data_IF_154327591619
#
_entry.id   IF_154327591619
#
_cell.length_a   1.000
_cell.length_b   1.000
_cell.length_c   1.000
_cell.angle_alpha   90.00
_cell.angle_beta   90.00
_cell.angle_gamma   90.00
#
_symmetry.space_group_name_H-M   'P 1'
#
loop_
_entity.id
_entity.type
_entity.pdbx_description
1 polymer ?
#
# COMPACT_ATOMS: atom_id res chain seq x y z
N UNK A 1 -24.64 -3.30 4.28
CA UNK A 1 -24.33 -4.57 3.94
C UNK A 1 -23.99 -4.24 2.73
N UNK A 2 -22.41 -3.82 2.22
CA UNK A 2 -21.81 -3.50 1.30
C UNK A 2 -21.92 -4.84 0.05
N UNK A 3 -23.22 -4.36 -1.44
CA UNK A 3 -23.12 -5.53 -1.84
C UNK A 3 -21.41 -6.04 -2.44
N UNK A 4 -21.78 -7.62 -2.28
CA UNK A 4 -20.46 -8.47 -2.99
C UNK A 4 -20.56 -8.40 -4.29
N UNK A 5 -19.16 -7.46 -5.15
CA UNK A 5 -19.04 -8.11 -6.50
C UNK A 5 -19.12 -9.41 -6.38
N UNK A 6 -19.89 -9.44 -7.90
CA UNK A 6 -19.18 -10.97 -8.10
C UNK A 6 -18.11 -10.86 -8.87
N UNK A 7 -16.70 -11.80 -8.46
CA UNK A 7 -15.54 -11.30 -8.80
C UNK A 7 -15.20 -12.16 -9.53
N UNK A 8 -15.02 -11.71 -10.78
CA UNK A 8 -13.67 -12.09 -11.09
C UNK A 8 -12.71 -13.18 -10.63
N UNK A 9 -13.07 -14.01 -12.11
CA UNK A 9 -11.97 -15.51 -12.31
C UNK A 9 -11.69 -15.44 -11.11
N UNK A 10 -10.14 -16.59 -11.64
CA UNK A 10 -9.20 -16.92 -10.56
C UNK A 10 -7.89 -15.91 -10.03
N UNK A 11 -8.13 -14.73 -10.61
CA UNK A 11 -7.36 -13.80 -10.17
C UNK A 11 -7.88 -13.01 -8.69
N UNK A 12 -7.14 -14.01 -7.62
CA UNK A 12 -6.86 -13.25 -6.39
C UNK A 12 -6.36 -12.37 -6.16
N UNK A 13 -6.60 -11.12 -5.93
CA UNK A 13 -5.73 -9.94 -5.38
C UNK A 13 -5.74 -10.60 -4.06
N UNK A 14 -4.90 -10.11 -3.58
CA UNK A 14 -4.09 -10.50 -1.62
C UNK A 14 -3.94 -9.12 -1.88
N UNK A 15 -5.31 -8.19 -1.08
CA UNK A 15 -5.14 -7.05 -0.54
C UNK A 15 -4.87 -7.23 0.92
N UNK A 16 -3.49 -7.27 1.69
CA UNK A 16 -3.50 -7.40 2.87
C UNK A 16 -4.62 -6.29 3.68
N UNK A 17 -4.39 -5.31 3.37
CA UNK A 17 -4.99 -4.28 4.47
C UNK A 17 -6.21 -3.78 3.83
N UNK A 18 -7.08 -4.29 3.67
CA UNK A 18 -8.54 -3.35 3.56
C UNK A 18 -8.64 -2.70 4.66
N UNK A 19 -9.05 -2.85 6.46
CA UNK A 19 -8.91 -1.99 7.22
C UNK A 19 -7.60 -0.87 7.84
N UNK A 20 -7.36 -0.03 8.00
CA UNK A 20 -6.93 0.83 8.61
C UNK A 20 -6.86 1.61 9.70
N UNK A 21 -6.35 2.16 11.27
CA UNK A 21 -6.66 2.53 12.16
C UNK A 21 -5.53 3.22 12.75
N UNK A 22 -5.99 4.65 12.88
CA UNK A 22 -4.95 5.79 13.84
C UNK A 22 -5.87 6.49 14.62
N UNK A 23 -5.94 6.41 15.96
CA UNK A 23 -6.51 6.74 17.02
C UNK A 23 -8.24 6.46 17.42
N UNK A 24 -9.25 7.21 17.34
CA UNK A 24 -10.74 7.10 16.73
C UNK A 24 -10.76 6.79 15.21
N UNK A 25 -10.21 6.79 14.54
CA UNK A 25 -10.38 6.82 12.62
C UNK A 25 -10.01 5.51 12.68
N UNK A 26 -11.27 4.96 12.24
CA UNK A 26 -10.99 3.77 11.27
C UNK A 26 -11.70 3.75 9.84
N UNK A 27 -10.40 3.20 8.99
CA UNK A 27 -10.59 3.89 7.85
C UNK A 27 -10.80 2.17 7.16
N UNK A 28 -11.89 2.10 6.17
CA UNK A 28 -12.15 0.92 5.47
C UNK A 28 -12.42 1.12 4.01
N UNK A 29 -11.87 0.20 3.26
CA UNK A 29 -11.19 -0.03 2.13
C UNK A 29 -12.14 -0.91 1.32
N UNK A 30 -12.92 -1.31 0.85
CA UNK A 30 -13.77 -2.73 0.53
C UNK A 30 -12.61 -2.92 -0.98
N UNK A 31 -12.72 -4.17 -1.59
CA UNK A 31 -11.76 -4.85 -2.67
C UNK A 31 -12.42 -4.20 -3.86
N UNK A 32 -12.08 -3.62 -4.44
CA UNK A 32 -12.18 -3.05 -6.10
C UNK A 32 -13.37 -1.87 -5.26
N UNK A 33 -13.51 -1.23 -4.50
CA UNK A 33 -14.13 0.14 -4.49
C UNK A 33 -13.34 1.29 -4.34
N UNK A 34 -13.20 1.78 -5.15
CA UNK A 34 -12.35 3.64 -5.28
C UNK A 34 -13.08 4.08 -3.80
N UNK A 35 -14.30 3.77 -3.06
CA UNK A 35 -14.64 4.50 -2.00
C UNK A 35 -14.00 4.24 -0.94
N UNK A 36 -13.32 5.18 0.26
CA UNK A 36 -13.14 4.53 1.16
C UNK A 36 -14.28 5.21 2.39
N UNK A 37 -14.36 4.46 3.49
CA UNK A 37 -15.21 4.50 4.73
C UNK A 37 -14.94 4.53 5.60
N UNK A 38 -15.59 5.00 6.84
CA UNK A 38 -15.61 4.98 8.07
C UNK A 38 -16.38 4.14 8.90
N UNK A 39 -16.58 3.40 9.63
CA UNK A 39 -17.43 2.95 10.45
C UNK A 39 -17.62 3.62 12.15
N UNK A 40 -19.43 4.01 11.73
CA UNK A 40 -19.73 4.09 12.73
C UNK A 40 -21.00 3.53 13.46
N UNK A 41 -20.82 3.00 14.65
CA UNK A 41 -21.39 1.81 14.76
C UNK A 41 -22.03 0.87 13.97
N UNK A 42 -22.70 0.61 13.24
CA UNK A 42 -22.70 0.06 11.88
C UNK A 42 -23.01 -0.09 10.80
N UNK A 43 -22.61 1.44 10.55
CA UNK A 43 -22.70 1.85 9.43
C UNK A 43 -21.68 2.35 8.67
N UNK A 44 -21.24 2.32 7.17
CA UNK A 44 -20.42 2.46 6.72
C UNK A 44 -20.50 3.81 6.07
N UNK A 45 -19.71 5.06 6.74
CA UNK A 45 -19.81 6.43 5.81
C UNK A 45 -19.11 6.65 5.34
N UNK A 46 -19.13 7.15 3.82
CA UNK A 46 -18.04 7.19 2.58
C UNK A 46 -16.98 8.63 3.14
N UNK A 47 -15.89 8.65 3.44
CA UNK A 47 -15.03 9.67 3.34
C UNK A 47 -14.10 9.87 2.33
N UNK A 48 -13.86 8.87 1.57
CA UNK A 48 -12.63 9.53 0.09
C UNK A 48 -13.14 9.10 -0.98
N UNK A 49 -12.85 9.47 -1.99
CA UNK A 49 -13.16 8.72 -3.47
C UNK A 49 -11.99 8.81 -3.91
N UNK A 50 -10.95 7.74 -4.51
CA UNK A 50 -9.99 7.96 -5.07
C UNK A 50 -9.99 7.94 -6.34
N UNK A 51 -10.03 9.50 -7.21
CA UNK A 51 -10.05 9.97 -8.42
C UNK A 51 -8.96 9.30 -8.92
N UNK A 52 -8.75 8.32 -9.81
CA UNK A 52 -7.54 8.24 -10.78
C UNK A 52 -7.98 8.76 -12.13
N UNK A 53 -8.86 9.51 -12.50
CA UNK A 53 -9.37 9.88 -13.68
C UNK A 53 -10.30 9.03 -14.59
N UNK A 54 -9.20 8.95 -15.78
CA UNK A 54 -9.10 7.90 -17.33
C UNK A 54 -8.72 6.50 -16.56
N UNK A 55 -7.53 6.61 -15.39
CA UNK A 55 -7.38 5.48 -14.97
C UNK A 55 -8.44 4.94 -13.90
N UNK A 56 -9.48 5.70 -13.10
CA UNK A 56 -10.10 5.31 -12.08
C UNK A 56 -10.52 3.70 -12.82
N UNK A 57 -10.78 2.55 -11.41
CA UNK A 57 -11.20 1.12 -11.68
C UNK A 57 -12.25 1.07 -11.60
N UNK A 58 -13.45 0.83 -12.74
CA UNK A 58 -14.46 0.95 -12.96
C UNK A 58 -15.38 -0.05 -11.85
N UNK A 59 -15.77 0.11 -11.06
CA UNK A 59 -16.18 -0.52 -10.03
C UNK A 59 -17.82 -1.55 -10.73
N UNK A 60 -18.51 -1.23 -11.67
CA UNK A 60 -19.45 -1.69 -12.87
C UNK A 60 -18.75 -2.52 -12.91
N UNK A 61 -17.76 -2.91 -13.38
CA UNK A 61 -16.68 -3.79 -14.33
C UNK A 61 -16.58 -5.28 -13.42
N UNK A 62 -17.97 -6.10 -13.44
CA UNK A 62 -17.79 -7.52 -12.58
C UNK A 62 -17.05 -8.63 -13.51
N UNK A 63 -16.89 -8.26 -14.69
CA UNK A 63 -16.06 -9.36 -15.63
C UNK A 63 -14.73 -8.74 -16.32
N UNK A 64 -14.04 -8.49 -15.01
CA UNK A 64 -12.76 -8.33 -15.74
C UNK A 64 -11.80 -9.87 -16.13
N UNK A 65 -12.62 -10.58 -16.55
CA UNK A 65 -11.79 -12.06 -17.01
C UNK A 65 -11.68 -12.00 -17.93
N UNK A 66 -11.43 -11.00 -18.64
CA UNK A 66 -10.39 -10.07 -19.96
C UNK A 66 -9.39 -9.60 -20.06
N UNK A 67 -8.75 -9.49 -18.65
CA UNK A 67 -7.59 -8.44 -18.46
C UNK A 67 -7.17 -9.47 -16.72
N UNK A 68 -5.71 -9.49 -17.40
CA UNK A 68 -4.81 -10.07 -16.64
C UNK A 68 -4.29 -8.75 -15.66
N UNK A 69 -4.86 -8.40 -14.60
CA UNK A 69 -4.56 -7.52 -13.97
C UNK A 69 -2.91 -6.91 -13.61
N UNK A 70 -1.59 -8.05 -13.72
CA UNK A 70 -0.38 -7.95 -14.11
C UNK A 70 -0.38 -8.15 -15.06
N UNK A 71 -0.90 -7.57 -15.93
CA UNK A 71 -0.50 -7.46 -17.35
C UNK A 71 0.02 -6.16 -17.52
N UNK A 72 1.12 -5.39 -17.61
CA UNK A 72 1.43 -4.30 -17.80
C UNK A 72 0.54 -3.21 -18.97
N UNK A 73 -0.05 -3.85 -20.02
CA UNK A 73 -1.34 -3.33 -20.42
C UNK A 73 -3.02 -2.98 -19.93
N UNK A 74 -2.93 -3.64 -18.90
CA UNK A 74 -3.83 -3.46 -17.68
C UNK A 74 -4.31 -2.01 -17.91
N UNK A 75 -5.51 -1.19 -18.11
CA UNK A 75 -5.11 0.29 -18.16
C UNK A 75 -6.15 0.88 -16.85
N UNK A 76 -6.19 0.60 -15.77
CA UNK A 76 -6.67 0.50 -14.36
C UNK A 76 -5.68 0.84 -13.68
N UNK A 77 -5.82 1.85 -13.00
CA UNK A 77 -4.87 1.61 -11.07
C UNK A 77 -5.68 0.39 -10.05
N UNK A 78 -5.26 -0.39 -9.82
CA UNK A 78 -5.73 -0.97 -8.64
C UNK A 78 -4.88 -0.62 -7.22
N UNK A 79 -5.82 -0.33 -6.14
CA UNK A 79 -5.58 -0.24 -5.13
C UNK A 79 -5.50 -1.39 -4.25
N UNK A 80 -4.25 -1.86 -3.63
CA UNK A 80 -3.91 -2.79 -2.77
C UNK A 80 -3.90 -2.54 -1.12
N UNK A 81 -3.82 -1.86 -1.08
CA UNK A 81 -3.30 -1.45 0.80
C UNK A 81 -3.55 -0.04 1.01
N UNK A 82 -4.20 0.07 2.42
CA UNK A 82 -4.22 1.38 2.63
C UNK A 82 -3.57 1.18 4.22
N UNK A 83 -3.35 2.65 4.28
CA UNK A 83 -2.20 2.76 5.64
C UNK A 83 -2.59 4.16 6.20
N UNK A 84 -3.41 4.22 7.47
CA UNK A 84 -3.16 5.17 8.02
C UNK A 84 -1.87 5.63 9.30
N UNK A 85 -1.61 7.16 8.97
CA UNK A 85 -0.57 7.43 10.11
C UNK A 85 -0.28 8.44 10.22
N UNK A 86 -0.46 9.10 11.54
CA UNK A 86 -0.91 10.10 12.06
C UNK A 86 -2.22 10.63 11.09
N UNK A 87 -1.92 11.82 10.72
CA UNK A 87 -2.74 12.65 9.38
C UNK A 87 -2.47 12.53 7.80
N UNK A 88 -1.84 11.37 7.63
CA UNK A 88 -1.12 10.69 6.29
C UNK A 88 -2.30 9.75 6.13
N UNK A 89 -3.17 9.56 5.18
CA UNK A 89 -3.60 8.31 4.66
C UNK A 89 -2.35 8.19 3.41
N UNK A 90 -1.98 7.05 3.85
CA UNK A 90 -0.92 6.42 2.07
C UNK A 90 -1.35 4.97 1.50
N UNK A 91 -2.14 5.13 0.13
CA UNK A 91 -2.45 4.45 -0.70
C UNK A 91 -1.76 3.83 -1.58
N UNK A 92 -1.67 2.25 -1.20
CA UNK A 92 -0.42 1.49 -1.98
C UNK A 92 -1.58 1.12 -3.21
N UNK A 93 -0.62 1.17 -4.36
CA UNK A 93 -1.45 0.80 -5.92
C UNK A 93 -0.74 0.17 -6.80
N UNK A 94 -1.34 -0.45 -7.85
CA UNK A 94 -0.75 -0.61 -9.23
C UNK A 94 -1.06 -0.36 -10.06
N UNK A 95 -0.14 0.15 -11.02
CA UNK A 95 -0.41 0.56 -12.46
C UNK A 95 0.53 0.10 -13.77
N UNK A 96 0.37 -0.35 -14.80
CA UNK A 96 1.18 -0.49 -15.25
C UNK A 96 2.13 -2.08 -14.87
N UNK A 97 1.92 -3.03 -13.88
CA UNK A 97 2.83 -3.62 -13.56
C UNK A 97 3.63 -2.95 -12.52
N UNK A 98 3.46 -1.61 -12.22
CA UNK A 98 4.66 -1.02 -11.44
C UNK A 98 3.39 -0.29 -10.08
N UNK A 99 4.52 -1.04 -9.08
CA UNK A 99 3.97 -0.26 -7.64
C UNK A 99 3.97 0.95 -7.39
N UNK A 100 2.96 1.83 -7.02
CA UNK A 100 3.00 3.08 -7.14
C UNK A 100 2.08 3.56 -5.27
N UNK A 101 2.68 4.85 -4.73
CA UNK A 101 1.80 4.87 -3.64
C UNK A 101 1.56 6.51 -4.29
N UNK A 102 0.29 7.11 -3.62
CA UNK A 102 -0.41 8.27 -3.30
C UNK A 102 -0.72 8.35 -1.35
N UNK A 103 0.16 9.46 -1.22
CA UNK A 103 0.14 9.90 0.21
C UNK A 103 -0.37 11.07 -0.24
N UNK A 104 -2.03 11.22 0.94
CA UNK A 104 -2.47 12.23 1.50
C UNK A 104 -2.85 12.60 2.52
N UNK A 105 -2.03 14.00 2.56
CA UNK A 105 -2.18 14.77 3.82
C UNK A 105 -3.90 15.30 4.53
N UNK A 106 -4.38 14.49 4.89
CA UNK A 106 -5.81 14.91 5.47
C UNK A 106 -6.05 16.41 6.02
N UNK A 107 -4.82 17.18 7.09
CA UNK A 107 -5.48 18.09 7.32
C UNK A 107 -5.24 18.89 6.41
N UNK A 108 -4.43 19.16 5.13
CA UNK A 108 -4.49 20.14 3.83
C UNK A 108 -4.91 19.71 2.84
N UNK A 109 -5.49 18.47 2.36
CA UNK A 109 -6.14 17.62 1.46
C UNK A 109 -4.99 17.64 0.15
N UNK A 110 -4.12 17.66 0.61
CA UNK A 110 -3.05 17.42 -0.53
C UNK A 110 -2.60 15.91 -0.92
N UNK A 111 -2.52 15.51 -2.04
CA UNK A 111 -1.65 14.30 -2.58
C UNK A 111 -0.63 14.31 -3.52
N UNK A 112 0.20 13.23 -3.12
CA UNK A 112 1.33 13.56 -4.02
C UNK A 112 1.27 11.94 -4.31
N UNK A 113 1.56 11.83 -5.44
CA UNK A 113 2.03 10.82 -6.57
C UNK A 113 3.32 10.32 -6.50
N UNK A 114 3.41 8.78 -6.39
CA UNK A 114 5.07 8.50 -6.08
C UNK A 114 5.77 7.24 -6.38
N UNK A 115 6.75 7.42 -5.99
CA UNK A 115 7.49 6.01 -5.17
C UNK A 115 7.88 6.42 -3.86
N UNK A 116 8.08 6.03 -2.74
CA UNK A 116 8.92 6.20 -1.77
C UNK A 116 10.22 5.63 -1.74
N UNK A 117 11.27 6.00 -1.41
CA UNK A 117 12.39 6.08 -1.24
C UNK A 117 13.10 6.42 0.27
N UNK A 118 13.72 5.69 0.39
CA UNK A 118 14.85 5.83 1.70
C UNK A 118 15.75 6.80 1.52
N UNK A 119 15.93 7.95 2.43
CA UNK A 119 17.08 9.21 2.12
C UNK A 119 17.75 8.23 2.84
N UNK A 120 17.80 7.28 3.81
CA UNK A 120 19.68 6.39 3.83
C UNK A 120 20.14 5.64 3.36
N UNK A 121 18.99 5.39 2.27
CA UNK A 121 19.77 4.13 1.78
C UNK A 121 18.97 4.25 0.25
N UNK A 122 19.72 5.03 -0.38
CA UNK A 122 19.63 5.13 -2.08
C UNK A 122 19.30 4.10 -2.49
N UNK A 123 18.20 3.64 -3.59
CA UNK A 123 17.96 2.68 -4.31
C UNK A 123 17.03 1.77 -3.97
N UNK A 124 16.94 1.75 -2.44
CA UNK A 124 16.30 0.81 -1.48
C UNK A 124 14.24 1.36 -1.62
N UNK A 125 13.44 0.59 -2.18
CA UNK A 125 12.39 1.28 -2.55
C UNK A 125 11.82 0.99 -1.74
N UNK A 126 10.70 1.57 -0.76
CA UNK A 126 10.07 1.52 0.24
C UNK A 126 8.70 0.67 0.07
N UNK A 127 9.00 -0.85 0.68
CA UNK A 127 6.92 -1.01 0.30
C UNK A 127 6.53 -1.25 2.10
N UNK A 128 5.56 -0.52 2.75
CA UNK A 128 4.97 -0.37 3.74
C UNK A 128 3.91 -1.56 3.65
N UNK A 129 4.35 -2.41 4.96
CA UNK A 129 3.77 -3.59 5.40
C UNK A 129 2.82 -3.34 6.05
N UNK A 130 2.97 -2.82 6.87
CA UNK A 130 2.21 -2.48 7.96
C UNK A 130 2.41 -0.31 8.56
N UNK A 131 1.54 -0.12 9.49
CA UNK A 131 1.52 1.07 10.55
C UNK A 131 1.08 0.73 11.46
N UNK A 132 1.88 1.24 12.99
CA UNK A 132 1.88 1.31 14.10
C UNK A 132 2.06 2.68 14.57
N UNK A 133 0.66 3.21 15.26
CA UNK A 133 0.89 4.61 15.69
C UNK A 133 1.38 5.48 15.02
N UNK A 134 2.32 6.50 15.03
CA UNK A 134 2.82 7.34 14.13
C UNK A 134 4.25 6.40 13.13
N UNK A 135 4.26 5.36 13.10
CA UNK A 135 5.27 4.37 12.34
C UNK A 135 4.60 3.84 11.42
N UNK A 136 5.51 3.82 9.83
CA UNK A 136 5.56 2.99 9.22
C UNK A 136 6.35 2.24 8.81
N UNK A 137 6.25 0.97 8.94
CA UNK A 137 6.78 -0.19 8.72
C UNK A 137 7.20 -1.14 7.64
N UNK A 138 8.14 -1.77 7.36
CA UNK A 138 7.94 -2.28 6.24
C UNK A 138 9.53 -3.37 6.91
N UNK A 139 9.30 -4.72 6.01
CA UNK A 139 10.29 -5.80 6.53
C UNK A 139 10.96 -6.36 5.71
N UNK A 140 12.28 -6.98 5.00
CA UNK A 140 13.05 -7.82 4.62
C UNK A 140 13.48 -9.01 4.82
N UNK A 141 13.73 -9.86 4.45
CA UNK A 141 14.53 -11.05 4.81
C UNK A 141 15.59 -10.91 4.96
N UNK A 142 16.84 -11.68 5.83
CA UNK A 142 18.06 -11.86 6.03
C UNK A 142 18.52 -11.70 4.12
N UNK A 143 18.20 -12.63 4.43
CA UNK A 143 18.83 -13.51 2.90
C UNK A 143 18.89 -12.58 1.26
N UNK A 144 17.54 -11.98 1.51
CA UNK A 144 16.99 -11.17 0.57
C UNK A 144 17.68 -10.22 0.01
N UNK A 145 18.23 -9.08 1.60
CA UNK A 145 18.88 -7.94 2.24
C UNK A 145 20.23 -8.21 1.62
N UNK A 146 20.68 -9.18 1.70
CA UNK A 146 22.28 -9.52 1.55
C UNK A 146 22.58 -9.78 0.23
N UNK A 147 21.11 -10.15 -0.73
CA UNK A 147 21.16 -10.60 -2.03
C UNK A 147 21.18 -9.73 -2.54
N UNK A 148 20.37 -9.13 -2.72
CA UNK A 148 19.92 -7.74 -3.58
C UNK A 148 20.20 -6.27 -3.41
N UNK A 149 20.42 -5.71 -2.22
CA UNK A 149 21.01 -4.94 -1.75
C UNK A 149 21.98 -4.93 -0.83
N UNK A 150 23.44 -5.78 -1.42
CA UNK A 150 24.57 -5.77 -0.50
C UNK A 150 25.22 -4.57 -0.29
N UNK A 151 24.92 -3.53 -0.78
CA UNK A 151 25.44 -2.12 -0.38
C UNK A 151 25.02 -1.52 0.56
N UNK A 152 23.52 -1.74 0.89
CA UNK A 152 22.78 -1.41 2.37
C UNK A 152 23.75 -2.42 3.83
N UNK A 153 23.99 -3.44 3.38
CA UNK A 153 24.38 -4.32 4.36
C UNK A 153 25.72 -3.94 4.60
N UNK A 154 26.90 -2.89 3.86
CA UNK A 154 28.30 -2.91 3.72
C UNK A 154 28.14 -1.04 4.24
N UNK A 155 26.90 -0.81 4.26
CA UNK A 155 26.84 1.23 4.92
C UNK A 155 26.40 1.05 5.55
N UNK A 156 25.57 0.17 6.38
CA UNK A 156 24.96 0.03 7.83
C UNK A 156 25.72 -0.49 8.52
N UNK A 157 26.63 0.24 9.73
CA UNK A 157 27.26 -0.60 10.89
C UNK A 157 26.62 -2.11 11.43
N UNK A 158 25.62 -1.83 11.71
CA UNK A 158 25.04 -2.22 12.49
C UNK A 158 24.42 -3.97 11.48
N UNK A 159 24.61 -4.29 10.60
CA UNK A 159 23.86 -5.32 9.51
C UNK A 159 25.53 -5.66 9.03
N UNK A 160 26.66 -4.87 9.34
CA UNK A 160 27.88 -5.77 8.87
C UNK A 160 28.20 -7.06 9.34
N UNK A 161 27.22 -7.60 9.81
CA UNK A 161 27.58 -9.45 10.20
C UNK A 161 26.12 -9.96 10.54
N UNK A 162 25.58 -9.64 9.17
CA UNK A 162 24.11 -10.11 9.02
C UNK A 162 24.38 -11.42 7.82
N UNK A 163 23.61 -12.51 8.70
CA UNK A 163 23.69 -14.05 7.74
C UNK A 163 22.55 -14.34 7.52
N UNK A 164 22.63 -14.99 6.17
CA UNK A 164 21.32 -15.25 5.57
C UNK A 164 19.87 -15.75 6.25
N UNK A 165 20.22 -16.88 7.58
CA UNK A 165 19.51 -17.21 8.49
C UNK A 165 19.03 -16.18 9.08
N UNK A 166 19.46 -14.93 9.58
CA UNK A 166 18.83 -14.18 10.64
C UNK A 166 17.61 -13.72 10.71
N UNK A 167 17.40 -13.25 11.52
CA UNK A 167 15.60 -12.68 11.67
C UNK A 167 15.62 -11.50 10.58
N UNK A 168 13.93 -11.51 9.90
CA UNK A 168 14.45 -10.20 8.68
C UNK A 168 14.97 -9.02 9.54
N UNK A 169 15.10 -8.21 8.74
CA UNK A 169 15.13 -6.91 8.99
C UNK A 169 14.20 -5.64 9.21
N UNK A 170 13.82 -4.86 10.52
CA UNK A 170 12.79 -4.00 9.94
C UNK A 170 13.28 -2.45 10.03
N UNK A 171 12.39 -2.22 8.78
CA UNK A 171 12.84 -0.64 8.62
C UNK A 171 11.54 -0.11 9.48
N UNK A 172 11.85 0.93 10.50
CA UNK A 172 10.96 1.57 11.22
C UNK A 172 11.05 3.37 10.23
N UNK A 173 10.12 3.49 9.96
CA UNK A 173 10.15 4.86 9.46
C UNK A 173 8.89 5.91 9.77
N UNK A 174 9.63 7.50 10.24
CA UNK A 174 8.53 8.40 10.71
C UNK A 174 8.05 9.07 9.24
N UNK A 175 7.22 9.43 9.15
CA UNK A 175 6.87 10.35 8.40
C UNK A 175 6.99 11.91 8.42
N UNK A 176 8.04 12.51 7.72
CA UNK A 176 7.78 14.23 8.17
C UNK A 176 6.58 14.89 7.36
#
# INVERSE_FOLDING_TARGET
YLPRNKILGNNTFISSNVFTQNNDLLVFAPRYSNTLYTLHDTTAIPIYFLDFKDKTFPEEHTSITKYNINDNKFPYIVRRNIFLCNNYLLIDYIYQDERHFCLHDMNTGESRNGYITNDLIHDFRFFPQFVKSDKIIDWIDAASLIEYFPHVVQTIPVLNNLKETDNPILFIYNPK
#
